data_IF_537359406160
#
_entry.id   IF_537359406160
#
_cell.length_a   1.000
_cell.length_b   1.000
_cell.length_c   1.000
_cell.angle_alpha   90.00
_cell.angle_beta   90.00
_cell.angle_gamma   90.00
#
_symmetry.space_group_name_H-M   'P 1'
#
loop_
_entity.id
_entity.type
_entity.pdbx_description
1 polymer ?
#
# COMPACT_ATOMS: atom_id res chain seq x y z
N UNK A 1 -3.26 4.56 72.21
CA UNK A 1 -2.12 3.04 71.65
C UNK A 1 -3.71 2.67 71.08
N UNK A 2 -3.08 2.52 70.06
CA UNK A 2 -4.35 1.01 69.27
C UNK A 2 -3.24 0.07 68.22
N UNK A 3 -3.92 -0.76 67.98
CA UNK A 3 -3.20 -1.97 67.90
C UNK A 3 -3.30 -2.07 66.15
N UNK A 4 -2.27 -3.10 65.66
CA UNK A 4 -2.34 -3.56 63.89
C UNK A 4 -2.77 -4.03 63.93
N UNK A 5 -3.25 -3.98 62.50
CA UNK A 5 -3.71 -5.07 61.07
C UNK A 5 -2.56 -5.27 60.12
N UNK A 6 -1.89 -6.08 59.83
CA UNK A 6 -2.55 -7.92 59.56
C UNK A 6 -3.09 -7.10 58.01
N UNK A 7 -2.48 -7.93 56.98
CA UNK A 7 -1.80 -8.85 56.28
C UNK A 7 -2.20 -9.24 55.26
N UNK A 8 -1.33 -8.82 54.16
CA UNK A 8 -0.84 -9.84 53.01
C UNK A 8 -2.17 -10.07 52.40
N UNK A 9 -2.29 -9.70 50.96
CA UNK A 9 -3.26 -9.98 50.03
C UNK A 9 -2.59 -11.42 49.11
N UNK A 10 -3.58 -12.00 48.69
CA UNK A 10 -3.13 -13.89 48.85
C UNK A 10 -2.73 -13.88 47.58
N UNK A 11 -1.65 -14.47 46.90
CA UNK A 11 -1.03 -14.96 45.78
C UNK A 11 -2.14 -15.83 44.95
N UNK A 12 -1.87 -15.44 43.63
CA UNK A 12 -2.19 -16.85 42.79
C UNK A 12 -1.64 -16.85 41.52
N UNK A 13 0.37 -16.77 41.49
CA UNK A 13 0.87 -17.07 40.26
C UNK A 13 1.37 -17.96 40.84
N UNK A 14 1.27 -19.21 40.28
CA UNK A 14 1.86 -20.40 40.19
C UNK A 14 2.35 -20.83 39.01
N UNK A 15 3.85 -20.66 39.17
CA UNK A 15 4.70 -20.92 37.82
C UNK A 15 4.75 -22.47 37.90
N UNK A 16 4.43 -22.96 36.40
CA UNK A 16 4.20 -24.38 36.08
C UNK A 16 5.22 -24.25 34.95
N UNK A 17 6.58 -24.46 35.06
CA UNK A 17 7.44 -25.53 34.61
C UNK A 17 8.22 -24.78 32.69
N UNK A 18 9.48 -24.78 33.41
CA UNK A 18 10.62 -24.09 31.92
C UNK A 18 10.48 -25.52 31.05
N UNK A 19 10.04 -24.93 29.63
CA UNK A 19 10.30 -26.46 28.84
C UNK A 19 11.55 -25.72 27.44
N UNK A 20 12.33 -26.48 27.25
CA UNK A 20 13.53 -26.86 27.02
C UNK A 20 13.86 -25.91 25.86
N UNK A 21 14.64 -25.53 25.59
CA UNK A 21 15.38 -24.79 23.86
C UNK A 21 15.59 -25.82 23.39
N UNK A 22 14.80 -26.00 22.21
CA UNK A 22 15.04 -26.66 21.01
C UNK A 22 15.89 -25.49 20.27
N UNK A 23 17.31 -25.88 20.53
CA UNK A 23 17.92 -24.61 18.84
C UNK A 23 17.48 -25.16 17.59
N UNK A 24 16.89 -23.82 17.05
CA UNK A 24 17.20 -24.05 15.31
C UNK A 24 17.81 -22.82 15.12
N UNK A 25 18.87 -23.54 14.41
CA UNK A 25 19.66 -22.84 13.95
C UNK A 25 19.43 -21.79 12.80
N UNK A 26 19.54 -20.46 13.26
CA UNK A 26 19.16 -19.19 12.46
C UNK A 26 20.30 -18.82 11.72
N UNK A 27 21.37 -19.78 11.01
CA UNK A 27 22.34 -19.24 9.95
C UNK A 27 22.25 -19.47 8.69
N UNK A 28 21.14 -19.13 7.52
CA UNK A 28 21.53 -19.02 6.64
C UNK A 28 20.36 -18.40 5.86
N UNK A 29 20.14 -17.11 6.40
CA UNK A 29 19.45 -16.42 5.38
C UNK A 29 19.75 -14.63 5.66
N UNK A 30 20.87 -14.68 6.33
CA UNK A 30 21.49 -13.11 5.64
C UNK A 30 21.75 -12.69 4.23
N UNK A 31 20.96 -12.03 4.04
CA UNK A 31 21.07 -11.39 2.29
C UNK A 31 19.95 -11.59 1.50
N UNK A 32 19.19 -10.26 2.15
CA UNK A 32 18.26 -9.58 1.10
C UNK A 32 17.89 -8.18 1.33
N UNK A 33 19.14 -7.42 2.13
CA UNK A 33 18.70 -5.89 1.50
C UNK A 33 18.49 -5.89 0.32
N UNK A 34 16.96 -6.19 -0.42
CA UNK A 34 15.94 -5.47 -1.19
C UNK A 34 15.40 -4.50 -0.75
N UNK A 35 15.56 -3.26 -1.24
CA UNK A 35 14.36 -2.09 -1.36
C UNK A 35 13.58 -2.91 -2.88
N UNK A 36 12.60 -3.13 -2.13
CA UNK A 36 11.54 -3.88 -3.21
C UNK A 36 12.02 -2.76 -4.59
N UNK A 37 11.90 -2.98 -5.55
CA UNK A 37 11.94 -2.02 -6.55
C UNK A 37 10.61 -0.97 -6.21
N UNK A 38 10.63 0.17 -6.29
CA UNK A 38 10.02 0.76 -6.13
C UNK A 38 8.86 0.72 -7.16
N UNK A 39 7.30 0.77 -6.81
CA UNK A 39 6.28 0.17 -8.17
C UNK A 39 6.17 1.54 -8.14
N UNK A 40 6.49 1.63 -9.47
CA UNK A 40 6.46 2.74 -10.99
C UNK A 40 5.15 2.84 -11.06
N UNK A 41 4.36 4.10 -11.11
CA UNK A 41 3.24 4.41 -10.97
C UNK A 41 2.90 3.50 -11.98
N UNK A 42 2.52 2.69 -12.31
CA UNK A 42 1.87 1.72 -13.98
C UNK A 42 0.60 2.49 -14.19
N UNK A 43 1.30 2.90 -15.39
CA UNK A 43 -0.13 3.69 -16.13
C UNK A 43 -0.67 2.78 -16.40
N UNK A 44 -2.67 2.75 -15.98
CA UNK A 44 -3.44 1.55 -15.89
C UNK A 44 -3.66 1.52 -17.58
N UNK A 45 -3.67 0.35 -18.11
CA UNK A 45 -4.07 0.02 -19.26
C UNK A 45 -5.36 0.64 -19.58
N UNK A 46 -5.47 1.18 -20.54
CA UNK A 46 -6.93 1.82 -20.37
C UNK A 46 -7.86 1.03 -21.63
N UNK A 47 -8.24 0.15 -20.75
CA UNK A 47 -9.26 -0.98 -20.60
C UNK A 47 -10.40 -0.56 -21.66
N UNK A 48 -11.05 0.82 -21.28
CA UNK A 48 -11.91 0.84 -21.79
C UNK A 48 -11.91 1.54 -23.31
N UNK A 49 -10.66 1.78 -23.78
CA UNK A 49 -10.75 1.82 -25.12
C UNK A 49 -10.39 0.30 -26.34
N UNK A 50 -10.77 -0.89 -25.42
CA UNK A 50 -10.83 -1.94 -25.86
C UNK A 50 -12.46 -2.83 -26.36
N UNK A 51 -12.99 -1.32 -25.96
CA UNK A 51 -14.60 -1.02 -26.03
C UNK A 51 -15.02 -0.96 -27.83
N UNK A 52 -13.72 -0.03 -28.28
CA UNK A 52 -13.27 0.48 -29.82
C UNK A 52 -13.62 -0.90 -30.57
N UNK A 53 -13.78 -1.60 -31.57
CA UNK A 53 -13.97 -2.64 -32.37
C UNK A 53 -11.61 -2.76 -33.10
N UNK A 54 -11.52 -1.75 -33.75
CA UNK A 54 -10.49 -1.80 -34.20
C UNK A 54 -9.14 -1.79 -33.31
N UNK A 55 -9.52 -0.87 -32.28
CA UNK A 55 -8.36 -1.08 -31.03
C UNK A 55 -8.51 -2.59 -30.72
N UNK A 56 -9.48 -3.26 -30.67
CA UNK A 56 -9.60 -4.39 -29.93
C UNK A 56 -9.07 -5.68 -31.33
N UNK A 57 -9.21 -5.26 -32.22
CA UNK A 57 -8.89 -6.19 -33.39
C UNK A 57 -6.61 -5.85 -33.23
N UNK A 58 -6.52 -4.95 -33.11
CA UNK A 58 -5.37 -4.21 -32.64
C UNK A 58 -4.31 -5.17 -32.18
N UNK A 59 -5.06 -4.83 -30.52
CA UNK A 59 -4.66 -5.61 -29.36
C UNK A 59 -4.53 -7.68 -29.76
N UNK A 60 -5.39 -8.21 -30.37
CA UNK A 60 -5.47 -9.56 -30.79
C UNK A 60 -4.54 -9.78 -31.97
N UNK A 61 -4.26 -9.01 -32.56
CA UNK A 61 -3.13 -9.67 -33.54
C UNK A 61 -1.71 -9.34 -33.04
N UNK A 62 -1.40 -7.88 -31.76
CA UNK A 62 -0.24 -7.56 -31.78
C UNK A 62 -0.25 -8.96 -30.61
N UNK A 63 -1.22 -9.19 -29.41
CA UNK A 63 -1.16 -10.56 -28.72
C UNK A 63 -0.96 -12.12 -29.64
N UNK A 64 -1.48 -12.25 -30.28
CA UNK A 64 -0.73 -13.20 -31.30
C UNK A 64 0.39 -13.40 -31.82
N UNK A 65 0.81 -12.28 -32.30
CA UNK A 65 2.58 -12.07 -32.53
C UNK A 65 3.69 -12.26 -31.12
N UNK A 66 3.24 -12.03 -30.36
CA UNK A 66 4.10 -11.17 -29.37
C UNK A 66 3.77 -13.34 -28.29
N UNK A 67 3.12 -14.07 -28.40
CA UNK A 67 2.57 -14.99 -27.53
C UNK A 67 3.84 -15.97 -28.24
N UNK A 68 4.64 -16.92 -26.85
CA UNK A 68 5.68 -17.41 -26.72
C UNK A 68 5.09 -19.00 -27.30
N UNK A 69 5.73 -19.54 -28.63
CA UNK A 69 4.80 -20.68 -29.04
C UNK A 69 5.93 -22.00 -28.12
N UNK A 70 6.08 -21.58 -26.82
CA UNK A 70 7.20 -22.32 -26.15
C UNK A 70 6.00 -23.55 -25.19
N UNK A 71 6.29 -24.61 -25.13
CA UNK A 71 5.22 -25.85 -24.42
C UNK A 71 5.31 -25.20 -22.75
N UNK A 72 3.82 -25.04 -22.20
CA UNK A 72 3.65 -24.26 -20.93
C UNK A 72 4.54 -25.35 -19.57
N UNK A 73 5.59 -25.65 -19.66
CA UNK A 73 6.36 -26.06 -18.53
C UNK A 73 7.17 -25.37 -17.47
N UNK A 74 7.51 -24.52 -18.05
CA UNK A 74 8.71 -23.52 -17.32
C UNK A 74 7.86 -22.47 -16.67
N UNK A 75 8.02 -21.79 -15.62
CA UNK A 75 7.68 -20.86 -14.69
C UNK A 75 8.03 -19.72 -15.09
N UNK A 76 9.28 -19.76 -15.57
CA UNK A 76 9.73 -18.42 -16.65
C UNK A 76 9.02 -18.21 -17.78
N UNK A 77 8.22 -19.96 -18.42
CA UNK A 77 7.34 -18.89 -19.89
C UNK A 77 6.35 -18.56 -19.15
N UNK A 78 5.98 -18.78 -18.04
CA UNK A 78 4.75 -18.37 -17.66
C UNK A 78 4.03 -16.23 -17.56
N UNK A 79 5.55 -15.96 -16.85
CA UNK A 79 6.35 -14.53 -16.28
C UNK A 79 5.89 -14.11 -17.96
N UNK A 80 6.62 -14.57 -18.72
CA UNK A 80 6.82 -14.00 -20.24
C UNK A 80 5.58 -13.75 -20.83
N UNK A 81 4.69 -15.06 -20.67
CA UNK A 81 3.15 -14.61 -20.94
C UNK A 81 2.41 -13.31 -20.27
N UNK A 82 2.49 -12.89 -19.19
CA UNK A 82 2.01 -11.55 -18.67
C UNK A 82 2.90 -10.87 -19.42
N UNK A 83 4.46 -10.66 -19.45
CA UNK A 83 5.16 -9.14 -20.00
C UNK A 83 4.48 -9.16 -21.53
N UNK A 84 4.16 -10.18 -22.10
CA UNK A 84 4.00 -10.05 -23.76
C UNK A 84 1.95 -9.48 -23.33
N UNK A 85 1.22 -9.95 -23.13
CA UNK A 85 0.36 -9.30 -22.54
C UNK A 85 0.39 -8.28 -22.52
N UNK A 86 1.08 -7.83 -21.14
CA UNK A 86 1.37 -6.22 -20.93
C UNK A 86 1.33 -5.35 -21.44
N UNK A 87 2.46 -6.09 -22.22
CA UNK A 87 3.47 -4.96 -23.84
C UNK A 87 2.78 -4.89 -24.96
N UNK A 88 1.51 -5.75 -25.14
CA UNK A 88 0.80 -5.90 -26.38
C UNK A 88 -0.56 -5.13 -25.46
N UNK A 89 -1.06 -4.92 -24.44
CA UNK A 89 -2.30 -4.04 -23.85
C UNK A 89 -1.69 -2.77 -24.11
N UNK A 90 -0.42 -2.47 -23.72
CA UNK A 90 0.35 -0.69 -24.08
C UNK A 90 0.40 -0.14 -25.27
N UNK A 91 0.90 -1.29 -26.26
CA UNK A 91 1.14 -0.67 -27.50
C UNK A 91 -0.60 -0.78 -28.34
N UNK A 92 -1.36 -1.62 -27.65
CA UNK A 92 -2.61 -1.25 -28.67
C UNK A 92 -3.44 -0.25 -28.37
N UNK A 93 -3.99 -0.12 -26.28
CA UNK A 93 -4.30 0.56 -25.97
C UNK A 93 -3.93 1.87 -25.40
N UNK A 94 -2.73 1.81 -26.03
CA UNK A 94 -2.04 2.91 -25.18
C UNK A 94 -2.06 2.75 -22.78
N UNK A 95 -1.43 3.80 -22.71
CA UNK A 95 -1.57 4.17 -21.21
C UNK A 95 -2.61 4.79 -20.92
N UNK A 96 -3.08 4.87 -20.02
CA UNK A 96 -3.51 6.03 -19.43
C UNK A 96 -2.80 6.71 -18.42
N UNK A 97 -2.28 7.87 -18.77
CA UNK A 97 -1.66 8.77 -17.56
C UNK A 97 -2.66 8.62 -16.31
N UNK A 98 -2.08 7.88 -14.79
CA UNK A 98 -2.71 7.98 -14.00
C UNK A 98 -3.26 9.27 -13.84
N UNK A 99 -4.65 9.11 -13.56
CA UNK A 99 -5.40 10.56 -13.35
C UNK A 99 -4.81 10.91 -11.59
N UNK A 100 -4.51 12.30 -11.98
CA UNK A 100 -3.96 12.73 -10.66
C UNK A 100 -4.59 12.31 -9.52
N UNK A 101 -4.81 11.15 -8.72
CA UNK A 101 -5.45 11.14 -7.68
C UNK A 101 -5.38 12.29 -7.19
N UNK A 102 -6.77 13.16 -7.13
CA UNK A 102 -7.17 14.30 -6.48
C UNK A 102 -7.32 13.84 -4.60
N UNK A 103 -6.04 13.07 -4.04
CA UNK A 103 -6.19 12.84 -2.42
C UNK A 103 -6.43 14.15 -2.14
N UNK A 104 -7.54 14.08 -0.94
CA UNK A 104 -8.18 15.12 -0.63
C UNK A 104 -7.11 15.31 0.59
N UNK A 105 -6.10 14.66 1.03
CA UNK A 105 -4.64 14.90 1.83
C UNK A 105 -3.90 15.46 1.11
N UNK A 106 -2.93 16.45 1.85
CA UNK A 106 -1.89 17.33 1.45
C UNK A 106 -0.67 16.92 1.04
N UNK A 107 0.59 17.10 0.04
CA UNK A 107 1.32 16.47 0.03
C UNK A 107 2.28 16.86 0.92
N UNK A 108 2.01 17.45 1.97
CA UNK A 108 2.90 17.81 3.29
C UNK A 108 2.44 15.70 4.00
N UNK A 109 0.84 16.00 4.30
CA UNK A 109 0.94 14.82 4.40
C UNK A 109 1.05 13.18 4.12
N UNK A 110 1.14 13.02 2.49
CA UNK A 110 1.70 12.20 1.99
C UNK A 110 3.29 12.07 2.04
N UNK A 111 4.23 13.10 1.94
CA UNK A 111 5.31 13.03 2.72
C UNK A 111 6.04 12.12 4.15
N UNK A 112 4.88 12.47 5.27
CA UNK A 112 4.89 12.23 6.57
C UNK A 112 4.72 10.60 6.30
N UNK A 113 3.14 9.97 5.61
CA UNK A 113 3.20 8.63 5.23
C UNK A 113 4.09 8.08 4.67
N UNK A 114 4.79 8.53 3.39
CA UNK A 114 6.23 8.01 3.20
C UNK A 114 7.45 7.74 3.96
N UNK A 115 7.45 8.69 4.72
CA UNK A 115 8.57 8.72 5.69
C UNK A 115 8.67 7.39 6.78
N UNK A 116 7.27 7.46 6.97
CA UNK A 116 6.58 6.38 8.18
C UNK A 116 7.08 5.12 7.59
N UNK A 117 6.41 5.08 6.40
CA UNK A 117 6.35 3.48 5.24
C UNK A 117 8.34 3.03 5.36
N UNK A 118 9.10 4.02 5.43
CA UNK A 118 10.63 3.96 5.44
C UNK A 118 11.24 3.44 6.64
N UNK A 119 10.75 3.35 7.65
CA UNK A 119 11.13 2.84 9.32
C UNK A 119 10.98 1.56 9.22
N UNK A 120 12.00 0.83 9.76
CA UNK A 120 12.03 -0.15 9.92
C UNK A 120 11.11 -0.87 11.47
N UNK A 121 10.58 -1.88 11.32
CA UNK A 121 9.90 -2.49 12.54
C UNK A 121 10.51 -2.72 13.91
N UNK A 122 11.89 -2.07 13.87
CA UNK A 122 13.01 -2.35 14.82
C UNK A 122 12.41 -1.49 16.15
N UNK A 123 12.73 -2.61 17.47
CA UNK A 123 12.46 -1.45 18.66
C UNK A 123 13.08 -0.31 18.90
N UNK A 124 14.54 -0.48 18.28
CA UNK A 124 15.19 0.85 18.80
C UNK A 124 14.43 1.76 18.02
N UNK A 125 13.70 1.88 17.01
CA UNK A 125 13.39 3.11 15.71
C UNK A 125 11.67 3.17 16.79
N UNK A 126 11.20 2.82 17.28
CA UNK A 126 9.96 2.81 18.16
C UNK A 126 9.50 4.37 18.88
N UNK A 127 10.46 5.14 19.38
CA UNK A 127 10.32 6.49 19.64
C UNK A 127 10.06 7.19 18.45
N UNK A 128 10.41 7.41 17.25
CA UNK A 128 10.63 7.76 15.64
C UNK A 128 9.33 7.62 14.94
N UNK A 129 9.22 6.09 14.83
CA UNK A 129 7.73 6.19 14.98
C UNK A 129 6.59 6.05 15.24
N UNK A 130 6.50 6.55 16.95
CA UNK A 130 5.67 7.10 18.12
C UNK A 130 5.45 8.94 16.85
N UNK A 131 6.64 9.52 17.30
CA UNK A 131 6.12 10.88 16.77
C UNK A 131 5.89 11.11 15.69
N UNK A 132 6.41 10.88 14.46
CA UNK A 132 5.59 10.32 12.96
C UNK A 132 4.18 10.05 13.16
N UNK A 133 3.92 8.91 13.21
CA UNK A 133 2.68 8.68 13.71
C UNK A 133 1.95 9.91 14.17
N UNK A 134 1.63 10.72 15.52
CA UNK A 134 1.60 11.53 16.05
C UNK A 134 1.37 12.79 14.85
N UNK A 135 2.46 12.97 14.14
CA UNK A 135 2.70 14.53 13.14
C UNK A 135 1.66 13.89 11.90
N UNK A 136 1.32 12.56 11.31
CA UNK A 136 0.40 12.04 10.80
C UNK A 136 -1.28 12.31 11.14
N UNK A 137 -1.41 12.16 12.13
CA UNK A 137 -2.67 11.84 12.74
C UNK A 137 -2.75 13.90 12.92
N UNK A 138 -2.07 14.75 12.96
CA UNK A 138 -1.92 16.24 13.27
C UNK A 138 -2.46 16.60 12.01
N UNK A 139 -1.53 15.97 10.84
CA UNK A 139 -2.01 16.57 9.60
C UNK A 139 -2.87 16.22 9.16
N UNK A 140 -3.21 15.09 8.90
CA UNK A 140 -4.65 14.61 8.60
C UNK A 140 -5.92 15.09 9.35
N UNK A 141 -5.90 15.43 10.63
CA UNK A 141 -6.73 16.51 11.04
C UNK A 141 -6.93 17.71 10.20
N UNK A 142 -5.97 18.39 10.06
CA UNK A 142 -5.68 19.90 9.28
C UNK A 142 -6.14 19.92 7.86
N UNK A 143 -5.89 18.67 7.04
CA UNK A 143 -6.51 18.43 5.75
C UNK A 143 -8.02 18.01 5.81
N UNK A 144 -8.35 17.54 7.08
CA UNK A 144 -9.66 17.14 7.00
C UNK A 144 -10.68 18.26 7.46
N UNK A 145 -9.94 19.32 8.18
CA UNK A 145 -10.91 20.46 8.33
C UNK A 145 -10.89 21.20 6.75
N UNK A 146 -9.48 21.64 6.29
CA UNK A 146 -9.56 22.06 4.75
C UNK A 146 -10.45 21.46 3.80
N UNK A 147 -10.29 20.00 3.84
CA UNK A 147 -11.70 19.27 2.65
C UNK A 147 -13.01 19.80 3.26
N UNK A 148 -13.19 19.98 4.53
CA UNK A 148 -14.49 20.30 4.74
C UNK A 148 -14.82 21.52 4.61
N UNK A 149 -14.44 22.35 4.86
CA UNK A 149 -14.82 23.79 4.18
C UNK A 149 -14.86 24.03 2.56
N UNK A 150 -13.76 23.24 2.51
CA UNK A 150 -13.86 23.38 0.54
C UNK A 150 -15.33 22.72 0.03
N UNK A 151 -15.69 21.48 0.73
CA UNK A 151 -17.02 20.93 0.11
C UNK A 151 -18.33 21.64 0.51
N UNK A 152 -18.28 22.65 2.15
CA UNK A 152 -19.05 23.21 2.32
C UNK A 152 -19.53 24.17 1.10
N UNK A 153 -18.46 25.02 0.73
CA UNK A 153 -18.49 25.90 -0.28
C UNK A 153 -18.94 25.34 -1.48
N UNK A 154 -18.25 24.58 -1.98
CA UNK A 154 -19.14 23.43 -3.24
C UNK A 154 -20.27 22.81 -3.03
N UNK A 155 -21.13 22.53 -2.17
CA UNK A 155 -22.34 22.45 -1.87
C UNK A 155 -23.17 24.02 -1.87
N UNK A 156 -22.35 24.96 -1.57
CA UNK A 156 -23.41 26.35 -1.50
C UNK A 156 -23.49 26.80 -2.90
N UNK A 157 -22.31 26.54 -3.57
CA UNK A 157 -22.19 26.99 -5.15
C UNK A 157 -23.23 26.01 -6.00
N UNK A 158 -23.06 24.87 -5.18
CA UNK A 158 -23.76 23.85 -6.33
C UNK A 158 -25.66 24.34 -5.98
N UNK A 159 -25.80 24.48 -4.98
CA UNK A 159 -27.41 25.08 -4.64
C UNK A 159 -27.29 26.26 -5.36
N UNK A 160 -26.69 27.40 -5.13
CA UNK A 160 -27.17 28.88 -5.84
C UNK A 160 -26.62 28.48 -7.39
N UNK A 161 -26.24 27.50 -8.26
CA UNK A 161 -26.22 26.93 -9.43
C UNK A 161 -27.23 26.39 -9.95
N UNK A 162 -28.11 25.78 -9.01
CA UNK A 162 -29.84 25.69 -9.38
C UNK A 162 -30.10 24.29 -9.92
N UNK A 163 -30.60 23.72 -9.47
CA UNK A 163 -31.78 22.72 -10.14
C UNK A 163 -32.32 23.64 -11.50
N UNK A 164 -32.54 23.02 -12.44
CA UNK A 164 -32.64 24.16 -13.89
C UNK A 164 -33.82 22.91 -14.32
#
# INVERSE_FOLDING_TARGET
MAPISSGISKSIFKPRRAVNLAAFNVRTLKEAGQQGPRKVRTNRLATERLADPDVRRTYQNRLLGSLPNIPLSDVNSYWAEIASLHSAGNLACGTAPPSARKHWISDRTVVLLRSRRNISADPEHNPVIGIIRRQVKLSVRVDREVWWTRKAKEMEEAQKAGNA
#
